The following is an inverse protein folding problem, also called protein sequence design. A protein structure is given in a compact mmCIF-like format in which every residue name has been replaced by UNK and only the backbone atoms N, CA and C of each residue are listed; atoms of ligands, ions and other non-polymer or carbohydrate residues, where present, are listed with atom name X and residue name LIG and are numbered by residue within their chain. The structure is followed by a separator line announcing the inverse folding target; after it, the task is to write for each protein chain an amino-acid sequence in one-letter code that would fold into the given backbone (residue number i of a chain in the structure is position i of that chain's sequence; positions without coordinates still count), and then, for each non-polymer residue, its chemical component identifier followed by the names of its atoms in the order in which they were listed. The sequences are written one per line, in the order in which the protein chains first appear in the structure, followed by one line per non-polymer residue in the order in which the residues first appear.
data_IF_692873643598
#
_entry.id   IF_692873643598
#
_cell.length_a   1.000
_cell.length_b   1.000
_cell.length_c   1.000
_cell.angle_alpha   90.00
_cell.angle_beta   90.00
_cell.angle_gamma   90.00
#
_symmetry.space_group_name_H-M   'P 1'
#
loop_
_entity.id
_entity.type
_entity.pdbx_description
1 polymer ?
#
# COMPACT_ATOMS: atom_id res chain seq x y z
N UNK A 1 0.58 -5.17 -40.02
CA UNK A 1 0.68 -4.08 -39.21
C UNK A 1 -0.09 -4.16 -38.54
N UNK A 2 0.23 -4.64 -37.27
CA UNK A 2 -0.60 -5.23 -35.83
C UNK A 2 -0.59 -3.66 -34.87
N UNK A 3 -0.93 -3.23 -35.17
CA UNK A 3 -1.70 -2.31 -34.16
C UNK A 3 -1.36 -2.78 -32.95
N UNK A 4 -0.65 -2.19 -32.09
CA UNK A 4 -0.52 -2.43 -30.50
C UNK A 4 -1.55 -1.96 -29.76
N UNK A 5 -2.56 -2.70 -29.20
CA UNK A 5 -3.47 -2.27 -28.35
C UNK A 5 -2.58 -1.84 -26.94
N UNK A 6 -2.04 -0.37 -26.90
CA UNK A 6 -2.02 0.20 -25.33
C UNK A 6 -3.23 -0.48 -24.88
N UNK A 7 -3.24 -1.50 -23.92
CA UNK A 7 -4.02 -1.77 -22.83
C UNK A 7 -3.70 -0.53 -21.96
N UNK A 8 -5.04 -0.01 -22.06
CA UNK A 8 -5.22 1.04 -20.50
C UNK A 8 -5.91 0.30 -19.49
N UNK A 9 -4.53 -0.20 -18.99
CA UNK A 9 -4.80 -0.79 -17.37
C UNK A 9 -5.54 0.55 -16.42
N UNK A 10 -7.07 -0.47 -16.28
CA UNK A 10 -7.87 0.23 -15.89
C UNK A 10 -7.41 0.74 -14.12
N UNK A 11 -7.31 2.18 -13.85
CA UNK A 11 -6.80 2.96 -12.82
C UNK A 11 -6.83 2.11 -11.64
N UNK A 12 -7.71 1.14 -11.50
CA UNK A 12 -8.02 0.89 -10.32
C UNK A 12 -7.69 -0.82 -9.97
N UNK A 13 -6.61 -1.09 -10.77
CA UNK A 13 -6.69 -2.63 -10.61
C UNK A 13 -5.09 -2.44 -9.57
N UNK A 14 -4.35 -1.05 -9.20
CA UNK A 14 -3.36 -1.15 -7.89
C UNK A 14 -4.41 -1.03 -6.78
N UNK A 15 -5.55 -0.69 -6.55
CA UNK A 15 -6.22 -0.41 -5.43
C UNK A 15 -6.84 -1.43 -4.59
N UNK A 16 -6.12 -1.63 -3.25
CA UNK A 16 -6.45 -2.50 -2.18
C UNK A 16 -6.72 -2.22 -0.88
N UNK A 17 -7.60 -3.07 -0.47
CA UNK A 17 -8.16 -3.09 1.01
C UNK A 17 -7.35 -4.26 1.34
N UNK A 18 -6.58 -3.73 2.53
CA UNK A 18 -5.34 -4.15 3.46
C UNK A 18 -5.89 -4.10 4.99
N UNK A 19 -5.45 -4.83 5.54
CA UNK A 19 -5.81 -5.09 6.99
C UNK A 19 -4.27 -4.11 7.44
N UNK A 20 -3.87 -3.14 8.56
CA UNK A 20 -3.30 -2.20 9.06
C UNK A 20 -3.34 -2.98 10.31
N UNK A 21 -1.26 -3.34 10.57
CA UNK A 21 -1.11 -3.45 12.19
C UNK A 21 0.23 -2.64 12.68
N UNK A 22 0.04 -2.43 13.87
CA UNK A 22 1.35 -1.29 13.86
C UNK A 22 1.56 -2.05 15.50
N UNK A 23 3.50 -2.61 15.33
CA UNK A 23 3.68 -3.28 16.47
C UNK A 23 3.05 -4.41 16.82
N UNK A 24 2.52 -5.44 15.64
CA UNK A 24 1.73 -6.57 16.08
C UNK A 24 0.33 -6.29 16.08
N UNK A 25 -0.13 -4.95 16.66
CA UNK A 25 -1.81 -4.85 16.70
C UNK A 25 -2.39 -4.70 15.57
N UNK A 26 -3.69 -5.27 16.11
CA UNK A 26 -4.79 -4.89 14.55
C UNK A 26 -5.24 -3.59 14.90
N UNK A 27 -5.31 -2.92 13.51
CA UNK A 27 -5.81 -1.49 13.56
C UNK A 27 -6.96 -1.50 12.93
N UNK A 28 -7.59 -1.57 11.67
CA UNK A 28 -8.33 -1.34 11.21
C UNK A 28 -7.90 -1.59 9.46
N UNK A 29 -8.89 -1.15 8.33
CA UNK A 29 -8.50 -1.70 7.22
C UNK A 29 -8.56 -0.10 6.56
N UNK A 30 -7.40 -0.44 5.69
CA UNK A 30 -7.20 0.88 4.25
C UNK A 30 -7.36 0.54 2.69
N UNK A 31 -7.98 1.38 2.41
CA UNK A 31 -7.85 1.80 0.99
C UNK A 31 -6.31 2.04 0.55
N UNK A 32 -5.30 1.32 -0.38
CA UNK A 32 -3.94 1.92 -0.55
C UNK A 32 -4.25 1.24 -2.22
N UNK A 33 -3.71 2.41 -3.07
CA UNK A 33 -3.04 2.12 -4.03
C UNK A 33 -1.55 1.81 -4.33
N UNK A 34 -1.08 0.73 -4.65
CA UNK A 34 0.38 0.00 -4.65
C UNK A 34 0.14 -0.79 -5.73
N UNK A 35 1.15 -0.87 -6.75
CA UNK A 35 1.79 -2.24 -7.72
C UNK A 35 2.07 -3.45 -6.75
N UNK A 36 1.48 -3.98 -6.36
CA UNK A 36 1.42 -5.25 -5.05
C UNK A 36 2.60 -6.38 -5.41
N UNK A 37 2.42 -6.01 -6.68
CA UNK A 37 3.68 -7.76 -7.34
C UNK A 37 5.19 -6.74 -6.91
N UNK A 38 5.21 -5.54 -7.64
CA UNK A 38 6.71 -5.21 -7.27
C UNK A 38 6.59 -4.38 -5.69
N UNK A 39 5.92 -4.37 -5.34
CA UNK A 39 5.99 -3.97 -3.49
C UNK A 39 6.18 -5.92 -3.01
N UNK A 40 5.99 -6.31 -3.14
CA UNK A 40 6.43 -7.84 -2.89
C UNK A 40 7.91 -8.22 -3.11
N UNK A 41 8.26 -8.04 -4.17
CA UNK A 41 9.56 -8.46 -4.81
C UNK A 41 11.12 -7.10 -4.91
N UNK A 42 10.59 -5.98 -4.59
CA UNK A 42 11.57 -5.07 -4.37
C UNK A 42 11.27 -3.76 -3.78
N UNK A 43 12.64 -3.18 -3.02
CA UNK A 43 12.83 -2.70 -2.19
C UNK A 43 12.49 -1.53 -2.32
N UNK A 44 11.98 -0.86 -3.98
CA UNK A 44 11.87 0.26 -4.75
C UNK A 44 10.50 0.82 -5.18
N UNK A 45 9.47 0.74 -4.28
CA UNK A 45 7.88 0.63 -4.56
C UNK A 45 7.72 2.24 -4.20
N UNK A 46 6.29 2.69 -4.05
CA UNK A 46 5.47 3.99 -3.48
C UNK A 46 4.27 3.25 -3.22
N UNK A 47 3.32 3.39 -1.99
CA UNK A 47 1.96 3.28 -2.35
C UNK A 47 1.13 4.95 -1.91
N UNK A 48 -0.15 4.66 -2.01
CA UNK A 48 -0.87 6.11 -1.39
C UNK A 48 -2.16 5.26 -0.71
N UNK A 49 -2.59 5.97 0.44
CA UNK A 49 -3.24 5.31 1.40
C UNK A 49 -4.73 6.16 0.77
N UNK A 50 -5.92 6.02 0.41
CA UNK A 50 -6.91 6.81 0.14
C UNK A 50 -7.64 6.56 1.36
N UNK A 51 -8.07 7.98 1.82
CA UNK A 51 -8.82 8.28 2.84
C UNK A 51 -8.08 8.47 3.62
N UNK A 52 -8.59 8.97 4.99
CA UNK A 52 -7.86 10.12 6.31
C UNK A 52 -7.44 8.90 7.44
N UNK A 53 -7.96 7.50 7.81
CA UNK A 53 -7.78 7.17 8.51
C UNK A 53 -7.00 6.81 9.80
N UNK A 54 -5.71 6.60 8.74
CA UNK A 54 -3.75 7.02 9.23
C UNK A 54 -3.80 7.36 9.72
N UNK A 55 -4.34 9.12 9.93
CA UNK A 55 -4.47 10.28 10.66
C UNK A 55 -4.84 9.71 12.20
N UNK A 56 -6.16 9.39 12.30
CA UNK A 56 -6.69 9.22 13.74
C UNK A 56 -5.89 7.84 14.63
N UNK A 57 -5.12 6.77 13.61
CA UNK A 57 -4.61 6.31 14.11
C UNK A 57 -2.90 7.00 14.78
N UNK A 58 -2.69 7.67 13.96
CA UNK A 58 -1.33 8.55 14.58
C UNK A 58 -0.33 7.81 13.51
N UNK A 59 -0.54 7.21 12.22
CA UNK A 59 0.51 6.40 11.86
C UNK A 59 1.39 7.31 10.94
N UNK A 60 1.32 8.84 11.12
CA UNK A 60 2.33 9.19 10.50
C UNK A 60 3.67 9.27 10.96
N UNK A 61 4.74 8.71 9.92
CA UNK A 61 6.01 8.65 10.11
C UNK A 61 6.42 6.98 11.15
N UNK A 62 5.19 6.43 11.21
CA UNK A 62 5.11 4.95 11.66
C UNK A 62 4.93 3.73 10.60
N UNK A 63 6.09 2.61 11.26
CA UNK A 63 6.34 1.56 10.25
C UNK A 63 5.14 0.71 11.06
N UNK A 64 4.53 0.19 9.75
CA UNK A 64 3.24 -0.81 9.82
C UNK A 64 3.15 -1.37 8.91
N UNK A 65 2.57 -2.77 9.12
CA UNK A 65 2.65 -3.74 8.36
C UNK A 65 1.18 -3.39 7.45
N UNK A 66 0.78 -4.05 6.09
CA UNK A 66 -0.14 -4.03 5.37
C UNK A 66 -0.29 -5.48 4.62
N UNK A 67 -1.34 -5.98 5.25
CA UNK A 67 -1.57 -7.26 4.89
C UNK A 67 -2.97 -7.15 3.82
N UNK A 68 -2.84 -7.71 2.57
CA UNK A 68 -3.42 -7.65 1.66
C UNK A 68 -4.68 -8.98 2.04
N UNK A 69 -5.79 -9.51 0.95
CA UNK A 69 -6.75 -10.32 1.17
C UNK A 69 -6.29 -12.17 0.82
N UNK A 70 -5.39 -11.92 0.17
CA UNK A 70 -4.79 -13.43 0.21
C UNK A 70 -3.28 -13.85 1.01
N UNK A 71 -3.22 -12.50 1.96
CA UNK A 71 -2.67 -12.90 3.58
C UNK A 71 -1.22 -12.63 3.41
N UNK A 72 -0.97 -11.62 2.13
CA UNK A 72 0.55 -11.10 1.45
C UNK A 72 0.88 -9.75 2.34
N UNK A 73 2.10 -9.69 2.59
CA UNK A 73 2.64 -8.97 3.49
C UNK A 73 3.47 -8.25 2.93
N UNK A 74 3.54 -6.48 3.30
CA UNK A 74 4.32 -5.76 2.68
C UNK A 74 4.64 -4.57 3.92
N UNK A 75 5.45 -3.96 4.24
CA UNK A 75 5.61 -3.53 5.36
C UNK A 75 6.32 -2.04 5.25
N UNK A 76 5.92 -0.86 5.21
CA UNK A 76 5.77 0.43 5.17
C UNK A 76 6.14 1.17 6.07
N UNK A 77 6.81 2.87 5.66
CA UNK A 77 6.15 3.81 6.61
C UNK A 77 5.32 4.70 6.08
N UNK A 78 4.46 5.34 6.75
CA UNK A 78 3.63 5.53 6.28
C UNK A 78 4.36 6.87 6.64
N UNK A 79 4.24 8.65 5.32
CA UNK A 79 4.54 9.35 5.64
C UNK A 79 3.37 10.61 5.27
N UNK A 80 3.67 11.62 5.30
CA UNK A 80 2.31 12.75 5.50
C UNK A 80 2.02 12.66 3.85
N UNK A 81 1.07 13.07 4.14
CA UNK A 81 -0.15 13.26 2.66
C UNK A 81 -0.67 11.59 3.00
N UNK A 82 -0.63 10.60 2.91
CA UNK A 82 -1.23 9.24 3.36
C UNK A 82 -0.35 8.45 2.19
N UNK A 83 1.16 8.99 1.52
CA UNK A 83 2.47 8.23 1.10
C UNK A 83 2.89 7.39 1.86
N UNK A 84 3.45 6.20 0.96
CA UNK A 84 3.47 4.97 1.67
C UNK A 84 5.28 5.08 1.45
N UNK A 85 6.15 4.81 1.81
CA UNK A 85 7.47 4.36 1.38
C UNK A 85 7.94 2.92 1.78
N UNK A 86 8.81 2.15 1.24
CA UNK A 86 9.28 1.03 1.81
C UNK A 86 9.63 1.64 3.15
N UNK A 87 9.77 0.06 4.31
CA UNK A 87 10.50 0.36 5.53
C UNK A 87 11.63 -0.20 5.14
N UNK A 88 12.87 0.38 4.76
CA UNK A 88 14.51 -0.15 4.89
C UNK A 88 14.52 -1.26 6.42
N UNK A 89 14.99 -2.08 5.87
CA UNK A 89 15.42 -3.08 6.79
C UNK A 89 16.52 -2.57 7.74
#
# INVERSE_FOLDING_TARGET
MIGERMSLKSGNENLHDVKVYDSGKFLGYLAISIDKDNALTSNSWSAQIRGSDYLVWGLNHRRVIFQFADGDKVTGVVRSGGRITPAQS
#
